data_IF_852005082402
#
_entry.id   IF_852005082402
#
_cell.length_a   1.000
_cell.length_b   1.000
_cell.length_c   1.000
_cell.angle_alpha   90.00
_cell.angle_beta   90.00
_cell.angle_gamma   90.00
#
_symmetry.space_group_name_H-M   'P 1'
#
loop_
_entity.id
_entity.type
_entity.pdbx_description
1 polymer ?
#
# COMPACT_ATOMS: atom_id res chain seq x y z
N UNK A 1 47.05 -15.29 -48.24
CA UNK A 1 45.67 -16.12 -47.09
C UNK A 1 46.52 -15.79 -46.21
N UNK A 2 45.76 -15.20 -45.17
CA UNK A 2 45.56 -14.82 -43.75
C UNK A 2 44.25 -15.32 -42.62
N UNK A 3 44.50 -16.59 -42.57
CA UNK A 3 43.53 -16.61 -41.19
C UNK A 3 43.30 -15.95 -40.21
N UNK A 4 41.74 -15.37 -40.34
CA UNK A 4 41.23 -14.79 -39.40
C UNK A 4 40.64 -15.23 -38.18
N UNK A 5 40.85 -15.47 -37.20
CA UNK A 5 40.41 -16.29 -36.00
C UNK A 5 39.21 -15.86 -35.36
N UNK A 6 38.51 -17.09 -35.20
CA UNK A 6 37.18 -16.81 -34.72
C UNK A 6 36.74 -16.55 -33.38
N UNK A 7 37.43 -15.65 -32.89
CA UNK A 7 37.64 -15.20 -31.06
C UNK A 7 36.79 -13.61 -31.04
N UNK A 8 36.41 -12.75 -31.99
CA UNK A 8 36.51 -11.50 -31.98
C UNK A 8 34.58 -10.89 -32.03
N UNK A 9 33.81 -12.25 -32.24
CA UNK A 9 32.38 -11.66 -32.21
C UNK A 9 31.00 -11.98 -31.35
N UNK A 10 31.49 -11.55 -30.12
CA UNK A 10 31.17 -11.89 -28.89
C UNK A 10 30.63 -10.93 -28.18
N UNK A 11 31.62 -9.42 -28.10
CA UNK A 11 31.57 -8.87 -27.07
C UNK A 11 30.60 -7.37 -26.88
N UNK A 12 29.79 -7.44 -28.46
CA UNK A 12 29.77 -6.24 -29.14
C UNK A 12 27.86 -6.99 -28.50
N UNK A 13 26.93 -7.85 -28.32
CA UNK A 13 25.61 -8.05 -28.39
C UNK A 13 25.17 -8.02 -26.74
N UNK A 14 25.68 -7.81 -25.98
CA UNK A 14 25.08 -7.58 -24.34
C UNK A 14 24.30 -6.05 -24.33
N UNK A 15 25.13 -5.14 -24.85
CA UNK A 15 24.80 -4.00 -24.60
C UNK A 15 23.51 -3.18 -25.09
N UNK A 16 22.73 -3.84 -25.92
CA UNK A 16 21.47 -3.21 -26.77
C UNK A 16 20.32 -4.35 -26.07
N UNK A 17 20.43 -5.14 -25.46
CA UNK A 17 19.18 -5.88 -24.98
C UNK A 17 18.67 -5.02 -23.92
N UNK A 18 19.41 -4.38 -23.22
CA UNK A 18 18.93 -3.86 -21.85
C UNK A 18 17.82 -2.47 -21.55
N UNK A 19 17.97 -1.88 -23.17
CA UNK A 19 17.45 -0.38 -23.50
C UNK A 19 15.93 -1.16 -23.59
N UNK A 20 16.04 -2.56 -24.50
CA UNK A 20 14.52 -2.52 -25.14
C UNK A 20 13.52 -3.25 -24.29
N UNK A 21 13.80 -3.97 -23.32
CA UNK A 21 12.77 -4.39 -22.52
C UNK A 21 12.05 -3.19 -21.31
N UNK A 22 12.66 -2.05 -21.39
CA UNK A 22 11.99 -1.16 -20.98
C UNK A 22 10.93 0.14 -21.67
N UNK A 23 11.35 -0.10 -23.23
CA UNK A 23 10.77 -0.18 -24.42
C UNK A 23 9.51 -0.83 -24.46
N UNK A 24 9.91 -1.71 -24.45
CA UNK A 24 8.28 -3.11 -24.33
C UNK A 24 7.58 -3.15 -23.24
N UNK A 25 7.63 -2.84 -22.26
CA UNK A 25 7.04 -2.74 -21.49
C UNK A 25 6.45 -0.97 -20.93
N UNK A 26 7.33 -0.26 -21.75
CA UNK A 26 6.38 0.64 -21.72
C UNK A 26 5.14 1.32 -23.15
N UNK A 27 5.57 0.15 -23.89
CA UNK A 27 4.60 0.55 -25.09
C UNK A 27 2.85 0.08 -24.44
N UNK A 28 2.06 1.07 -25.39
CA UNK A 28 0.78 1.10 -24.98
C UNK A 28 0.45 -0.33 -24.98
N UNK A 29 0.26 -1.32 -26.10
CA UNK A 29 -0.20 -2.24 -26.08
C UNK A 29 0.22 -3.83 -25.56
N UNK A 30 1.68 -3.45 -24.95
CA UNK A 30 1.99 -4.53 -23.94
C UNK A 30 1.50 -3.69 -22.55
N UNK A 31 0.95 -2.56 -22.10
CA UNK A 31 0.31 -2.03 -21.12
C UNK A 31 -0.95 -2.63 -21.10
N UNK A 32 -1.40 -2.51 -22.23
CA UNK A 32 -3.30 -3.15 -22.43
C UNK A 32 -3.54 -4.44 -22.12
N UNK A 33 -2.06 -5.16 -22.04
CA UNK A 33 -2.53 -6.85 -21.89
C UNK A 33 -1.87 -6.93 -21.04
N UNK A 34 -1.07 -6.67 -19.64
CA UNK A 34 -0.41 -6.80 -18.53
C UNK A 34 -1.73 -5.89 -17.37
N UNK A 35 -2.46 -5.06 -18.25
CA UNK A 35 -3.84 -4.63 -17.40
C UNK A 35 -4.57 -5.72 -17.61
N UNK A 36 -5.25 -5.47 -19.01
CA UNK A 36 -5.93 -6.97 -19.10
C UNK A 36 -5.76 -8.49 -18.11
N UNK A 37 -4.54 -8.78 -18.34
CA UNK A 37 -4.23 -9.79 -16.84
C UNK A 37 -3.91 -9.13 -15.77
N UNK A 38 -4.07 -8.53 -15.03
CA UNK A 38 -4.24 -8.07 -13.80
C UNK A 38 -6.01 -8.23 -13.69
N UNK A 39 -6.67 -7.67 -14.12
CA UNK A 39 -8.18 -7.58 -14.64
C UNK A 39 -8.52 -9.04 -14.42
N UNK A 40 -8.11 -10.27 -15.23
CA UNK A 40 -8.34 -11.66 -15.33
C UNK A 40 -7.99 -12.20 -13.87
N UNK A 41 -7.09 -11.64 -13.42
CA UNK A 41 -5.88 -12.19 -11.94
C UNK A 41 -7.17 -11.85 -11.03
N UNK A 42 -7.57 -10.61 -11.14
CA UNK A 42 -8.27 -9.95 -10.08
C UNK A 42 -9.51 -10.69 -9.49
N UNK A 43 -10.27 -10.69 -11.27
CA UNK A 43 -11.59 -11.39 -11.67
C UNK A 43 -11.63 -12.99 -10.50
N UNK A 44 -10.41 -13.65 -11.10
CA UNK A 44 -10.23 -15.41 -10.83
C UNK A 44 -9.86 -15.58 -9.55
N UNK A 45 -9.17 -14.10 -8.89
CA UNK A 45 -9.45 -14.66 -7.45
C UNK A 45 -10.21 -14.13 -6.37
N UNK A 46 -11.13 -13.19 -7.02
CA UNK A 46 -12.73 -13.01 -6.12
C UNK A 46 -13.88 -14.15 -7.08
N UNK A 47 -13.31 -15.36 -7.84
CA UNK A 47 -14.50 -16.23 -8.42
C UNK A 47 -13.94 -17.11 -7.15
N UNK A 48 -12.63 -17.81 -6.67
CA UNK A 48 -12.09 -19.02 -5.67
C UNK A 48 -12.07 -18.60 -4.63
N UNK A 49 -12.15 -17.16 -4.15
CA UNK A 49 -11.75 -16.79 -2.26
C UNK A 49 -12.82 -16.23 -2.09
N UNK A 50 -13.54 -16.59 -0.90
CA UNK A 50 -14.48 -16.17 -0.02
C UNK A 50 -13.95 -14.76 -0.04
N UNK A 51 -15.04 -13.39 -0.23
CA UNK A 51 -14.99 -12.15 -0.33
C UNK A 51 -14.56 -11.97 1.58
N UNK A 52 -14.93 -12.59 2.19
CA UNK A 52 -14.69 -12.62 3.95
C UNK A 52 -13.88 -13.43 4.46
N UNK A 53 -13.16 -14.28 2.86
CA UNK A 53 -12.30 -15.18 4.05
C UNK A 53 -10.99 -14.51 4.29
N UNK A 54 -10.50 -14.46 5.71
CA UNK A 54 -9.17 -14.11 6.66
C UNK A 54 -8.01 -14.59 5.66
N UNK A 55 -7.32 -13.31 5.87
CA UNK A 55 -6.19 -13.75 5.82
C UNK A 55 -5.12 -15.11 7.09
N UNK A 56 -4.69 -15.99 6.76
CA UNK A 56 -4.00 -16.68 7.99
C UNK A 56 -3.47 -15.85 9.66
N UNK A 57 -3.91 -15.67 10.29
CA UNK A 57 -3.84 -15.41 11.56
C UNK A 57 -2.84 -16.45 12.36
N UNK A 58 -1.74 -15.98 12.96
CA UNK A 58 -0.86 -16.58 13.96
C UNK A 58 -0.65 -16.09 15.27
N UNK A 59 -0.36 -17.10 16.08
CA UNK A 59 -0.06 -16.80 17.28
C UNK A 59 1.40 -16.02 17.93
N UNK A 60 1.62 -15.61 18.86
CA UNK A 60 2.64 -14.69 19.36
C UNK A 60 4.16 -15.70 19.34
N UNK A 61 3.90 -16.85 18.90
CA UNK A 61 5.39 -18.01 18.84
C UNK A 61 5.41 -17.83 17.99
N UNK A 62 4.67 -17.46 17.25
CA UNK A 62 5.24 -16.91 15.33
C UNK A 62 5.61 -15.31 14.95
N UNK A 63 5.63 -14.43 16.12
CA UNK A 63 6.08 -13.11 15.86
C UNK A 63 8.14 -13.06 15.33
N UNK A 64 8.05 -12.54 13.95
CA UNK A 64 8.88 -12.49 13.66
C UNK A 64 10.50 -11.61 14.28
N UNK A 65 11.11 -11.87 15.35
CA UNK A 65 12.45 -11.51 15.65
C UNK A 65 12.49 -10.43 15.51
N UNK A 66 12.66 -10.09 14.56
CA UNK A 66 13.23 -8.19 13.60
C UNK A 66 11.63 -8.28 12.51
N UNK A 67 10.88 -7.10 12.84
CA UNK A 67 10.06 -6.50 11.68
C UNK A 67 10.55 -5.87 10.89
N UNK A 68 11.09 -6.10 9.63
CA UNK A 68 11.88 -5.12 8.60
C UNK A 68 11.09 -3.59 8.32
N UNK A 69 11.94 -2.77 8.58
CA UNK A 69 11.52 -1.27 7.79
C UNK A 69 11.82 -1.71 6.74
N UNK A 70 10.56 -1.09 5.64
CA UNK A 70 11.15 -0.61 4.28
C UNK A 70 10.77 0.54 3.54
N UNK A 71 11.09 1.42 2.54
CA UNK A 71 10.63 2.58 2.16
C UNK A 71 11.59 3.66 3.36
N UNK A 72 10.35 4.95 3.05
CA UNK A 72 10.92 5.92 3.92
C UNK A 72 10.34 5.26 5.34
N UNK A 73 11.73 6.14 6.61
CA UNK A 73 11.84 5.87 8.21
C UNK A 73 11.19 7.04 8.70
N UNK A 74 11.35 8.05 8.02
CA UNK A 74 11.34 9.18 8.79
C UNK A 74 10.81 10.26 7.63
N UNK A 75 9.55 10.83 7.49
CA UNK A 75 9.02 11.79 6.64
C UNK A 75 9.66 12.69 6.97
N UNK A 76 10.22 13.76 5.98
CA UNK A 76 11.05 14.93 6.14
C UNK A 76 10.07 16.34 6.52
N UNK A 77 9.05 15.66 5.92
CA UNK A 77 8.02 17.24 5.94
C UNK A 77 7.97 17.98 7.63
N UNK A 78 7.84 19.22 7.58
CA UNK A 78 7.81 20.05 8.83
C UNK A 78 6.50 19.71 9.47
N UNK A 79 5.55 19.43 8.92
CA UNK A 79 4.53 18.98 9.54
C UNK A 79 4.28 18.26 10.11
N UNK A 80 5.08 16.87 9.55
CA UNK A 80 5.07 15.75 10.13
C UNK A 80 5.88 15.83 11.39
N UNK A 81 6.64 16.40 11.18
CA UNK A 81 7.87 16.74 12.11
C UNK A 81 7.64 17.66 13.61
N UNK A 82 6.53 18.46 13.12
CA UNK A 82 5.84 19.28 14.10
C UNK A 82 4.93 18.34 14.80
N UNK A 83 4.44 17.41 14.23
CA UNK A 83 3.45 16.11 15.37
C UNK A 83 3.92 15.26 15.73
N UNK A 84 5.20 14.71 15.43
CA UNK A 84 6.11 13.32 15.69
C UNK A 84 6.41 14.64 17.30
N UNK A 85 6.79 15.83 17.35
CA UNK A 85 7.71 16.18 18.44
C UNK A 85 6.41 16.69 19.60
N UNK A 86 5.29 16.63 19.21
CA UNK A 86 4.57 16.46 20.34
C UNK A 86 3.84 15.23 20.51
N UNK A 87 3.94 14.04 20.27
CA UNK A 87 3.58 13.00 20.48
C UNK A 87 2.21 12.75 19.86
N UNK A 88 2.01 12.97 18.35
CA UNK A 88 1.13 13.10 17.90
C UNK A 88 -0.36 13.65 18.14
N UNK A 89 -0.14 14.58 18.76
CA UNK A 89 -1.20 15.60 20.04
C UNK A 89 -2.45 16.01 19.05
N UNK A 90 -1.57 16.55 18.12
CA UNK A 90 -2.49 17.66 16.81
C UNK A 90 -2.45 16.59 15.80
N UNK A 91 -2.03 15.59 15.58
CA UNK A 91 -2.04 14.40 14.35
C UNK A 91 -3.81 14.78 13.81
N UNK A 92 -4.26 14.81 12.74
CA UNK A 92 -6.06 13.92 12.27
C UNK A 92 -5.69 13.44 11.52
N UNK A 93 -6.34 12.09 11.39
CA UNK A 93 -6.96 11.48 9.83
C UNK A 93 -8.43 12.22 9.26
N UNK A 94 -8.35 12.98 8.50
CA UNK A 94 -9.35 13.20 7.40
C UNK A 94 -9.99 12.33 6.20
N UNK A 95 -11.19 12.25 6.50
CA UNK A 95 -11.64 11.35 5.93
C UNK A 95 -12.62 11.95 5.11
N UNK A 96 -12.62 11.73 3.57
CA UNK A 96 -13.33 12.58 2.16
C UNK A 96 -13.83 12.20 1.42
N UNK A 97 -14.08 12.49 -0.02
CA UNK A 97 -14.50 12.31 -1.00
C UNK A 97 -15.45 11.90 -1.03
N UNK A 98 -15.63 11.20 -1.94
CA UNK A 98 -17.48 10.64 -2.71
C UNK A 98 -17.96 9.89 -0.79
N UNK A 99 -17.95 10.74 0.19
CA UNK A 99 -18.88 10.12 1.22
C UNK A 99 -19.81 11.32 1.54
N UNK A 100 -21.19 11.05 1.83
CA UNK A 100 -22.09 12.09 2.39
C UNK A 100 -21.66 12.55 3.77
N UNK A 101 -20.63 12.40 4.48
CA UNK A 101 -20.54 13.21 5.79
C UNK A 101 -18.89 12.94 5.81
N UNK A 102 -18.39 13.58 5.17
CA UNK A 102 -16.94 14.28 5.43
C UNK A 102 -16.91 14.56 7.24
N UNK A 103 -15.52 13.82 7.40
CA UNK A 103 -15.37 14.25 9.47
C UNK A 103 -13.36 13.83 9.17
N UNK A 104 -13.16 14.26 10.37
CA UNK A 104 -11.64 14.36 11.01
C UNK A 104 -11.66 14.12 12.22
N UNK A 105 -11.01 13.06 12.69
CA UNK A 105 -10.87 11.76 14.26
C UNK A 105 -9.85 12.56 14.29
N UNK A 106 -8.80 12.73 15.55
CA UNK A 106 -8.09 12.54 16.25
C UNK A 106 -7.51 11.35 16.83
N UNK A 107 -6.14 11.24 16.53
CA UNK A 107 -5.16 9.48 16.95
C UNK A 107 -5.99 9.33 18.48
N UNK A 108 -6.51 10.27 19.50
CA UNK A 108 -7.10 9.76 20.50
C UNK A 108 -8.23 8.93 20.79
N UNK A 109 -9.34 9.76 19.59
CA UNK A 109 -10.62 9.08 19.13
C UNK A 109 -10.17 7.88 18.29
N UNK A 110 -9.45 7.69 17.51
CA UNK A 110 -9.20 6.70 16.50
C UNK A 110 -8.72 5.23 18.08
N UNK A 111 -7.93 5.58 18.56
CA UNK A 111 -7.39 4.94 19.41
C UNK A 111 -8.83 4.00 20.31
N UNK A 112 -9.61 5.05 20.66
CA UNK A 112 -11.02 4.60 21.04
C UNK A 112 -11.91 4.48 20.79
N UNK A 113 -12.09 4.10 19.35
CA UNK A 113 -12.97 3.58 18.64
C UNK A 113 -12.55 2.01 18.44
N UNK A 114 -13.85 1.23 18.20
CA UNK A 114 -13.92 -0.44 18.13
C UNK A 114 -12.32 -0.59 17.37
N UNK A 115 -12.08 -1.62 18.01
CA UNK A 115 -10.41 -1.69 18.05
C UNK A 115 -10.36 -3.51 17.50
N UNK A 116 -9.64 -4.27 16.41
CA UNK A 116 -9.48 -5.33 16.22
C UNK A 116 -7.58 -5.48 16.26
N UNK A 117 -7.56 -6.52 16.76
CA UNK A 117 -6.16 -7.16 16.94
C UNK A 117 -6.03 -8.43 16.04
N UNK A 118 -5.02 -8.55 15.73
CA UNK A 118 -4.63 -9.28 14.48
C UNK A 118 -3.17 -9.42 14.28
N UNK A 119 -2.35 -10.72 14.40
CA UNK A 119 -1.40 -11.73 14.04
C UNK A 119 -0.83 -12.04 12.70
N UNK A 120 -0.60 -11.29 11.95
CA UNK A 120 -0.72 -11.46 10.08
C UNK A 120 1.02 -11.49 9.61
N UNK A 121 0.98 -12.39 8.52
CA UNK A 121 2.22 -11.81 7.89
C UNK A 121 1.88 -10.68 7.05
N UNK A 122 3.46 -10.53 6.93
CA UNK A 122 3.46 -9.61 5.96
C UNK A 122 4.48 -9.69 4.46
N UNK A 123 4.03 -10.11 2.69
CA UNK A 123 4.80 -10.82 2.58
C UNK A 123 5.46 -9.18 1.08
N UNK A 124 6.50 -9.16 1.43
CA UNK A 124 7.08 -7.91 0.60
C UNK A 124 7.86 -8.58 -0.98
N UNK A 125 7.63 -7.34 -1.78
CA UNK A 125 7.64 -7.48 -3.43
C UNK A 125 9.17 -7.73 -3.17
N UNK A 126 10.25 -7.26 -1.71
CA UNK A 126 11.53 -7.80 -1.81
C UNK A 126 11.94 -9.09 -1.80
N UNK A 127 11.17 -10.19 -1.95
CA UNK A 127 11.03 -11.29 -1.45
C UNK A 127 11.42 -11.98 0.30
N UNK A 128 10.87 -10.94 1.10
CA UNK A 128 10.84 -11.36 2.42
C UNK A 128 9.67 -11.14 3.24
N UNK A 129 9.10 -11.90 4.47
CA UNK A 129 8.04 -11.80 5.09
C UNK A 129 8.57 -11.48 6.39
N UNK A 130 7.55 -11.09 7.42
CA UNK A 130 7.43 -10.88 8.69
C UNK A 130 6.12 -10.83 9.32
N UNK A 131 5.99 -11.84 10.03
CA UNK A 131 4.98 -11.65 11.14
C UNK A 131 4.75 -10.86 12.51
N UNK A 132 4.06 -9.88 12.60
CA UNK A 132 3.64 -9.19 13.77
C UNK A 132 2.42 -9.05 14.22
N UNK A 133 2.02 -8.29 15.21
CA UNK A 133 0.97 -8.38 16.08
C UNK A 133 0.17 -6.42 15.97
N UNK A 134 -1.29 -6.42 15.34
CA UNK A 134 -1.09 -5.05 14.74
C UNK A 134 -2.50 -5.16 15.32
N UNK A 135 -2.21 -3.99 16.22
CA UNK A 135 -4.25 -3.54 16.31
C UNK A 135 -4.47 -1.80 16.36
N UNK A 136 -5.79 -1.65 15.40
CA UNK A 136 -5.84 -0.73 15.12
C UNK A 136 -7.85 -0.44 14.71
N UNK A 137 -8.20 0.03 13.81
CA UNK A 137 -9.48 0.28 14.30
C UNK A 137 -9.66 -0.48 12.35
N UNK A 138 -11.00 -1.19 12.30
CA UNK A 138 -11.34 -1.74 11.18
C UNK A 138 -11.56 -0.45 10.25
N UNK A 139 -11.02 -0.32 8.84
CA UNK A 139 -11.21 0.50 8.28
C UNK A 139 -12.68 0.71 7.27
N UNK A 140 -13.60 -0.86 7.43
CA UNK A 140 -14.62 -0.23 7.09
C UNK A 140 -15.83 0.30 8.12
N UNK A 141 -15.50 0.27 9.41
CA UNK A 141 -16.40 1.26 10.44
C UNK A 141 -15.99 2.64 9.84
N UNK A 142 -15.22 3.20 9.95
CA UNK A 142 -14.45 4.70 9.27
C UNK A 142 -15.28 5.30 8.13
N UNK A 143 -15.35 4.20 6.81
CA UNK A 143 -15.94 4.36 5.58
C UNK A 143 -17.63 4.20 5.86
N UNK A 144 -18.20 3.06 6.62
CA UNK A 144 -19.63 3.26 7.62
C UNK A 144 -19.78 5.10 7.86
N UNK A 145 -19.19 5.39 9.30
CA UNK A 145 -19.09 6.37 9.55
C UNK A 145 -19.34 7.80 8.44
N UNK A 146 -18.63 7.89 7.62
CA UNK A 146 -18.67 8.80 6.56
C UNK A 146 -19.66 8.50 5.35
N UNK A 147 -20.52 7.68 5.66
CA UNK A 147 -20.96 7.27 5.08
C UNK A 147 -20.72 7.24 3.24
N UNK A 148 -20.34 6.59 3.07
CA UNK A 148 -19.89 6.24 1.64
C UNK A 148 -20.99 6.14 0.47
N UNK A 149 -20.85 7.04 -0.45
CA UNK A 149 -21.43 7.19 -1.56
C UNK A 149 -21.41 5.89 -2.19
N UNK A 150 -22.64 4.57 -2.93
CA UNK A 150 -22.69 4.31 -4.05
C UNK A 150 -21.79 4.28 -5.38
N UNK A 151 -21.07 5.39 -5.51
CA UNK A 151 -20.51 5.95 -6.98
C UNK A 151 -18.71 5.30 -6.18
N UNK A 152 -18.60 5.35 -5.09
CA UNK A 152 -17.39 5.34 -4.79
C UNK A 152 -16.87 3.68 -4.97
N UNK A 153 -15.47 3.35 -5.70
CA UNK A 153 -15.02 2.37 -6.32
C UNK A 153 -13.93 1.63 -5.25
N UNK A 154 -13.46 2.72 -5.14
CA UNK A 154 -11.55 2.81 -4.07
C UNK A 154 -11.39 3.88 -3.23
N UNK A 155 -10.69 3.55 -2.88
CA UNK A 155 -9.86 4.42 -1.23
C UNK A 155 -8.85 4.41 -1.49
N UNK A 156 -8.27 6.27 -1.65
CA UNK A 156 -6.85 6.66 -1.54
C UNK A 156 -6.61 7.15 -0.10
N UNK A 157 -4.89 6.70 0.00
CA UNK A 157 -4.63 7.05 1.45
C UNK A 157 -3.07 7.99 1.11
N UNK A 158 -3.37 9.43 1.57
CA UNK A 158 -2.24 10.40 1.15
C UNK A 158 -1.78 10.08 2.22
N UNK A 159 -0.73 10.10 2.25
CA UNK A 159 0.83 9.51 3.42
C UNK A 159 1.79 11.33 3.61
N UNK A 160 2.07 11.12 4.74
CA UNK A 160 2.88 11.89 5.23
C UNK A 160 4.58 12.26 4.46
N UNK A 161 4.55 11.04 4.01
CA UNK A 161 6.12 10.58 3.36
C UNK A 161 6.03 11.27 1.72
N UNK A 162 7.38 11.42 1.43
CA UNK A 162 7.65 11.18 -0.17
C UNK A 162 8.82 10.48 -0.63
N UNK A 163 9.34 10.96 -1.45
CA UNK A 163 10.42 9.91 -2.35
C UNK A 163 10.80 10.98 -3.12
N UNK A 164 12.15 11.94 -2.79
CA UNK A 164 13.05 13.02 -3.48
C UNK A 164 11.90 13.83 -3.76
N UNK A 165 10.93 14.48 -3.04
CA UNK A 165 10.03 15.23 -3.07
C UNK A 165 8.84 15.13 -4.03
N UNK A 166 8.70 13.64 -4.55
CA UNK A 166 7.05 13.27 -4.85
C UNK A 166 6.42 12.65 -3.85
N UNK A 167 5.16 13.07 -3.68
CA UNK A 167 4.46 12.50 -2.35
C UNK A 167 4.12 11.28 -2.77
N UNK A 168 3.96 10.26 -1.24
CA UNK A 168 3.63 9.29 -1.28
C UNK A 168 2.38 8.85 -1.65
N UNK A 169 1.74 8.14 -1.87
CA UNK A 169 -0.15 7.59 -1.82
C UNK A 169 -0.10 5.91 -2.22
N UNK A 170 -0.92 5.98 -1.59
CA UNK A 170 -1.29 4.58 -2.45
C UNK A 170 -3.04 4.28 -2.21
N UNK A 171 -3.69 3.11 -3.03
CA UNK A 171 -5.18 2.84 -2.41
C UNK A 171 -5.33 1.57 -2.79
N UNK A 172 -6.56 0.85 -2.61
CA UNK A 172 -7.22 0.26 -2.66
C UNK A 172 -8.76 -0.35 -3.06
N UNK A 173 -9.01 -1.09 -3.56
CA UNK A 173 -10.60 -1.02 -3.80
C UNK A 173 -11.47 -1.15 -2.87
N UNK A 174 -12.85 -0.75 -3.19
CA UNK A 174 -13.93 -0.77 -1.79
C UNK A 174 -14.15 -2.47 -1.00
N UNK A 175 -13.72 -2.91 -1.62
CA UNK A 175 -13.94 -4.34 -1.61
C UNK A 175 -12.88 -4.91 -0.23
N UNK A 176 -11.61 -4.77 -0.86
CA UNK A 176 -10.72 -4.64 0.27
C UNK A 176 -10.53 -3.52 1.26
N UNK A 177 -11.25 -2.64 1.17
CA UNK A 177 -11.43 -1.58 2.07
C UNK A 177 -12.37 -2.00 3.25
N UNK A 178 -13.30 -2.70 2.57
CA UNK A 178 -14.40 -2.70 4.00
C UNK A 178 -14.21 -4.01 4.48
N UNK A 179 -13.02 -5.27 3.92
CA UNK A 179 -12.91 -6.30 4.50
C UNK A 179 -12.45 -6.22 6.31
N UNK A 180 -12.90 -7.34 7.21
CA UNK A 180 -12.51 -7.25 8.29
C UNK A 180 -11.37 -7.48 8.80
N UNK A 181 -10.46 -7.66 7.75
CA UNK A 181 -8.80 -7.30 8.37
C UNK A 181 -8.16 -6.14 7.90
N UNK A 182 -8.62 -5.59 6.77
CA UNK A 182 -8.33 -4.21 6.99
C UNK A 182 -8.15 -3.13 7.82
N UNK A 183 -7.34 -3.13 8.46
CA UNK A 183 -7.02 -1.44 9.96
C UNK A 183 -6.20 -0.89 9.62
N UNK A 184 -6.76 0.69 10.16
CA UNK A 184 -5.78 1.79 10.84
C UNK A 184 -5.07 0.94 12.06
N UNK A 185 -3.67 0.60 11.75
CA UNK A 185 -3.41 0.29 13.05
C UNK A 185 -2.19 1.48 13.44
N UNK A 186 -2.18 1.50 14.89
CA UNK A 186 -1.74 2.45 15.58
C UNK A 186 -0.62 1.75 16.67
N UNK A 187 -0.58 0.62 16.89
CA UNK A 187 -0.31 -0.42 18.05
C UNK A 187 0.34 -1.49 17.50
N UNK A 188 2.05 -2.02 17.42
CA UNK A 188 2.21 -3.15 16.87
C UNK A 188 3.22 -3.69 17.96
N UNK A 189 3.07 -5.07 17.82
CA UNK A 189 3.50 -5.83 19.36
C UNK A 189 3.20 -5.27 20.54
N UNK A 190 2.12 -4.71 21.20
CA UNK A 190 1.49 -3.95 22.27
C UNK A 190 2.50 -3.08 22.02
N UNK A 191 3.41 -2.58 21.61
CA UNK A 191 3.76 -1.07 21.76
C UNK A 191 3.03 -0.31 20.80
N UNK A 192 3.41 1.30 20.76
CA UNK A 192 2.97 2.45 20.03
C UNK A 192 3.85 2.40 19.15
N UNK A 193 2.73 1.78 17.87
CA UNK A 193 3.36 2.08 16.30
C UNK A 193 4.90 2.97 16.13
N UNK A 194 6.55 2.80 16.17
CA UNK A 194 7.39 3.22 15.79
C UNK A 194 7.20 3.99 14.57
N UNK A 195 8.00 4.64 14.68
CA UNK A 195 7.93 5.99 13.22
C UNK A 195 8.15 5.04 12.16
N UNK A 196 9.28 4.36 12.06
CA UNK A 196 10.12 3.48 11.67
C UNK A 196 8.84 2.52 10.29
N UNK A 197 7.98 2.33 11.27
CA UNK A 197 7.15 1.43 10.44
C UNK A 197 5.47 2.17 10.11
N UNK A 198 5.60 3.58 10.11
CA UNK A 198 4.28 4.55 9.69
C UNK A 198 3.32 5.38 11.14
N UNK A 199 4.24 5.49 12.24
CA UNK A 199 3.62 5.91 13.17
C UNK A 199 2.91 7.30 12.75
N UNK A 200 1.91 8.01 13.40
CA UNK A 200 1.07 7.35 14.09
C UNK A 200 -0.02 6.42 14.04
N UNK A 201 -0.19 6.07 12.67
CA UNK A 201 -1.33 5.30 11.84
C UNK A 201 -0.64 5.16 10.74
N UNK A 202 -0.56 3.35 10.16
CA UNK A 202 -0.35 2.97 9.11
C UNK A 202 -1.55 2.21 8.94
N UNK A 203 -1.56 1.99 7.05
CA UNK A 203 -2.83 0.61 6.96
C UNK A 203 -2.14 -0.52 6.79
N UNK A 204 -3.04 -1.32 7.15
CA UNK A 204 -2.94 -2.86 6.99
C UNK A 204 -3.90 -3.24 6.12
N UNK A 205 -3.56 -4.11 4.84
CA UNK A 205 -4.31 -4.75 3.94
C UNK A 205 -3.80 -6.13 4.05
N UNK A 206 -3.95 -6.76 4.64
CA UNK A 206 -3.14 -8.43 4.84
C UNK A 206 -3.67 -9.34 3.71
N UNK A 207 -4.44 -8.91 3.05
CA UNK A 207 -4.46 -9.80 1.60
C UNK A 207 -3.73 -9.34 0.28
N UNK A 208 -2.98 -8.48 0.45
CA UNK A 208 -1.81 -7.90 -0.27
C UNK A 208 -0.58 -7.38 -0.15
N UNK A 209 0.44 -7.32 -1.16
CA UNK A 209 1.90 -7.21 -1.04
C UNK A 209 2.01 -6.08 0.03
N UNK A 210 3.31 -5.70 0.50
CA UNK A 210 3.58 -5.10 1.42
C UNK A 210 3.68 -3.70 0.90
N UNK A 211 4.13 -3.31 -0.14
CA UNK A 211 3.93 -1.69 -0.78
C UNK A 211 2.53 -1.30 -0.67
N UNK A 212 1.31 -2.05 -1.03
CA UNK A 212 0.13 -1.63 -0.37
C UNK A 212 -0.28 -0.81 0.80
N UNK A 213 0.44 -1.20 1.64
CA UNK A 213 0.45 -0.94 2.88
C UNK A 213 1.01 0.06 3.57
N UNK A 214 0.27 1.37 3.28
CA UNK A 214 0.71 2.26 3.55
C UNK A 214 0.71 2.68 5.01
N UNK A 215 1.93 4.02 4.86
CA UNK A 215 2.63 4.43 6.12
C UNK A 215 2.24 6.01 6.81
N UNK A 216 2.18 6.44 7.72
CA UNK A 216 1.71 7.60 8.13
C UNK A 216 0.88 8.27 7.39
N UNK A 217 -0.33 7.57 7.04
CA UNK A 217 -1.44 8.40 6.59
C UNK A 217 -1.71 9.18 7.34
N UNK A 218 -2.18 10.30 6.40
CA UNK A 218 -2.73 11.79 7.04
C UNK A 218 -4.42 11.52 6.80
N UNK A 219 -4.38 11.30 5.12
CA UNK A 219 -6.00 10.95 4.81
C UNK A 219 -6.91 10.49 3.95
N UNK A 220 -7.63 10.10 3.80
CA UNK A 220 -8.59 8.95 3.58
C UNK A 220 -9.40 9.53 2.65
N UNK A 221 -9.37 8.83 1.51
CA UNK A 221 -10.38 9.67 0.44
C UNK A 221 -10.94 8.96 -0.59
N UNK A 222 -12.25 8.90 -0.97
CA UNK A 222 -12.98 7.68 -1.35
C UNK A 222 -13.27 8.28 -3.03
N UNK A 223 -12.98 7.36 -4.05
CA UNK A 223 -13.07 8.02 -5.40
C UNK A 223 -13.74 6.95 -6.17
N UNK A 224 -14.53 7.46 -7.17
CA UNK A 224 -15.30 6.71 -8.57
C UNK A 224 -13.90 6.12 -9.34
N UNK A 225 -13.02 6.67 -9.37
CA UNK A 225 -11.88 6.56 -10.31
C UNK A 225 -10.46 7.19 -9.83
N UNK A 226 -9.75 5.87 -10.18
CA UNK A 226 -8.10 6.37 -10.07
C UNK A 226 -7.67 7.48 -11.08
N UNK A 227 -7.97 7.22 -12.39
CA UNK A 227 -8.29 8.14 -13.27
C UNK A 227 -7.84 9.89 -13.13
N UNK A 228 -6.60 10.39 -13.69
CA UNK A 228 -6.69 11.42 -13.30
C UNK A 228 -5.93 12.24 -11.76
N UNK A 229 -5.77 11.32 -11.04
CA UNK A 229 -5.16 11.40 -9.42
C UNK A 229 -3.69 10.66 -9.57
N UNK A 230 -2.70 11.14 -9.16
CA UNK A 230 -1.15 11.68 -9.50
C UNK A 230 -1.00 10.60 -10.98
N UNK A 231 -0.40 9.74 -11.44
CA UNK A 231 0.12 9.52 -12.27
C UNK A 231 -1.21 8.22 -13.28
N UNK A 232 -2.23 7.85 -12.01
CA UNK A 232 -3.38 7.41 -12.44
C UNK A 232 -3.30 5.90 -12.49
N UNK A 233 -1.84 4.96 -12.04
CA UNK A 233 -1.94 3.87 -11.81
C UNK A 233 -2.61 3.57 -10.54
N UNK A 234 -2.33 4.19 -9.52
CA UNK A 234 -3.23 4.13 -7.88
C UNK A 234 -2.35 3.92 -6.89
N UNK A 235 -0.76 4.06 -7.26
CA UNK A 235 -0.37 4.31 -6.15
C UNK A 235 1.53 4.82 -6.71
N UNK A 236 1.90 5.29 -6.30
CA UNK A 236 3.32 5.68 -5.83
C UNK A 236 3.94 4.40 -6.57
N UNK A 237 4.05 3.31 -6.16
CA UNK A 237 4.98 2.26 -6.59
C UNK A 237 4.50 1.71 -8.43
N UNK A 238 3.00 1.67 -8.24
CA UNK A 238 2.47 1.92 -10.06
C UNK A 238 2.62 2.73 -10.52
N UNK A 239 3.11 4.05 -10.46
CA UNK A 239 3.09 4.99 -10.94
C UNK A 239 4.54 5.31 -11.70
N UNK A 240 5.53 4.83 -10.97
CA UNK A 240 6.94 5.16 -10.88
C UNK A 240 7.84 4.14 -10.51
N UNK A 241 7.68 2.65 -11.01
CA UNK A 241 8.00 1.61 -10.89
C UNK A 241 7.18 0.67 -11.74
N UNK A 242 6.36 1.07 -11.91
CA UNK A 242 5.16 -0.09 -12.88
C UNK A 242 4.71 -0.88 -12.00
N UNK A 243 4.46 -0.84 -10.94
CA UNK A 243 3.86 -2.49 -9.95
C UNK A 243 2.72 -2.67 -10.26
N UNK A 244 2.02 -3.93 -9.96
CA UNK A 244 1.20 -4.15 -10.06
C UNK A 244 -0.14 -3.50 -9.44
N UNK A 245 -1.41 -2.68 -10.16
CA UNK A 245 -1.79 -2.17 -8.89
C UNK A 245 -2.98 -3.23 -7.79
N UNK A 246 -3.51 -4.41 -9.08
CA UNK A 246 -3.67 -5.08 -7.72
C UNK A 246 -2.40 -6.26 -7.73
N UNK A 247 -2.33 -5.72 -6.48
CA UNK A 247 -1.41 -6.89 -5.37
C UNK A 247 -1.64 -7.80 -4.33
N UNK A 248 -2.59 -8.74 -4.93
CA UNK A 248 -3.61 -10.10 -4.53
C UNK A 248 -2.36 -10.92 -3.57
N UNK A 249 -2.55 -11.39 -2.96
CA UNK A 249 -1.82 -12.71 -2.64
C UNK A 249 -3.07 -13.73 -1.90
#
# INVERSE_FOLDING_TARGET
>A
MTLISRRSALVGATGLLLSGCEKITTAPAVRKVLTAGEKAMLSGQRLVTDRNALAPEFTRADLSPRFRMNGNRLPGSADYQAHMANGFADWKLEIGGRVARPFSMTLAQLKSAPQRTQITRHDCVEGWSAIGEWTGVPLGLILRQAQILPSAQYVIFHCADDFSGTPYYESIDMIDAMHPQTILAHTMNRQPLPVGHGAPVRLRVERALGYKQAKYVMKIEAVDTLAGIHGGGGGYWEDHSGYQWFAGI
#
